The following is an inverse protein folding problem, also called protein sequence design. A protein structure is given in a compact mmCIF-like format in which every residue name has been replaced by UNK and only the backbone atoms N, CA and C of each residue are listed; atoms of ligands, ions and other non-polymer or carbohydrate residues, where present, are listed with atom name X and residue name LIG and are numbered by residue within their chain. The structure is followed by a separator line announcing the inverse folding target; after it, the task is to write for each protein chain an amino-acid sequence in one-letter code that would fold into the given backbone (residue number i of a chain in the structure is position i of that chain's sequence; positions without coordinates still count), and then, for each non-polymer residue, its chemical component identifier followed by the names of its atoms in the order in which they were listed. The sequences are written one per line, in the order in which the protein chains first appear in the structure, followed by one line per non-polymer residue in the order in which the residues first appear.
data_IF_726772639247
#
_entry.id   IF_726772639247
#
_cell.length_a   1.000
_cell.length_b   1.000
_cell.length_c   1.000
_cell.angle_alpha   90.00
_cell.angle_beta   90.00
_cell.angle_gamma   90.00
#
_symmetry.space_group_name_H-M   'P 1'
#
loop_
_entity.id
_entity.type
_entity.pdbx_description
1 polymer ?
#
# COMPACT_ATOMS: atom_id res chain seq x y z
N UNK A 1 -21.50 -22.74 3.82
CA UNK A 1 -21.32 -22.34 5.05
C UNK A 1 -19.27 -22.77 5.52
N UNK A 2 -18.57 -21.84 5.02
CA UNK A 2 -16.88 -22.19 4.96
C UNK A 2 -16.73 -21.42 6.13
N UNK A 3 -16.41 -21.48 7.00
CA UNK A 3 -15.94 -20.84 8.55
C UNK A 3 -15.05 -19.87 8.23
N UNK A 4 -14.51 -18.34 7.85
CA UNK A 4 -13.00 -18.17 7.85
C UNK A 4 -12.25 -17.62 9.11
N UNK A 5 -11.56 -18.77 9.30
CA UNK A 5 -10.49 -19.32 9.96
C UNK A 5 -9.21 -18.22 9.49
N UNK A 6 -9.26 -16.87 9.08
CA UNK A 6 -7.99 -16.78 9.34
C UNK A 6 -7.36 -16.28 10.28
N UNK A 7 -6.07 -16.78 10.44
CA UNK A 7 -5.49 -16.24 11.71
C UNK A 7 -5.56 -14.75 11.86
N UNK A 8 -5.55 -14.40 13.44
CA UNK A 8 -5.01 -12.86 12.94
C UNK A 8 -3.57 -12.18 12.74
N UNK A 9 -2.78 -13.09 12.14
CA UNK A 9 -1.65 -12.92 11.13
C UNK A 9 -1.97 -12.84 9.94
N UNK A 10 -3.05 -13.60 9.32
CA UNK A 10 -3.45 -13.82 7.73
C UNK A 10 -3.98 -12.17 7.59
N UNK A 11 -5.27 -11.75 8.37
CA UNK A 11 -5.73 -10.66 8.69
C UNK A 11 -5.22 -9.17 8.22
N UNK A 12 -4.17 -9.57 9.30
CA UNK A 12 -3.20 -8.25 9.29
C UNK A 12 -1.96 -8.16 7.91
N UNK A 13 -1.90 -9.63 7.77
CA UNK A 13 -1.23 -9.64 6.34
C UNK A 13 -2.02 -9.65 4.87
N UNK A 14 -3.07 -9.59 4.75
CA UNK A 14 -4.36 -9.22 3.88
C UNK A 14 -4.96 -7.66 3.66
N UNK A 15 -4.75 -7.38 5.13
CA UNK A 15 -4.71 -6.00 4.93
C UNK A 15 -3.78 -4.95 4.67
N UNK A 16 -2.17 -5.47 4.92
CA UNK A 16 -1.31 -4.93 4.38
C UNK A 16 -1.12 -4.75 2.64
N UNK A 17 -0.92 -5.99 2.41
CA UNK A 17 -1.24 -6.39 0.89
C UNK A 17 -2.24 -5.16 0.25
N UNK A 18 -3.38 -5.00 0.49
CA UNK A 18 -4.44 -4.23 0.04
C UNK A 18 -4.26 -3.02 0.15
N UNK A 19 -3.28 -2.33 0.66
CA UNK A 19 -3.06 -1.34 1.27
C UNK A 19 -1.88 -0.60 -0.03
N UNK A 20 -0.97 -1.69 -0.51
CA UNK A 20 0.03 -1.40 -1.03
C UNK A 20 -0.62 -1.73 -2.58
N UNK A 21 -1.67 -3.09 -3.15
CA UNK A 21 -1.32 -3.16 -4.59
C UNK A 21 -2.79 -2.66 -4.97
N UNK A 22 -3.42 -2.21 -3.95
CA UNK A 22 -5.20 -1.56 -4.68
C UNK A 22 -5.89 -2.93 -5.38
N UNK A 23 -5.23 -4.05 -5.06
CA UNK A 23 -6.26 -4.94 -5.36
C UNK A 23 -7.58 -5.17 -4.71
N UNK A 24 -9.35 -4.74 -4.99
CA UNK A 24 -10.34 -4.96 -4.32
C UNK A 24 -10.96 -6.37 -3.78
N UNK A 25 -10.31 -7.52 -4.41
CA UNK A 25 -10.82 -8.74 -4.31
C UNK A 25 -9.80 -9.66 -3.34
N UNK A 26 -10.90 -10.21 -1.73
CA UNK A 26 -10.17 -10.31 -0.69
C UNK A 26 -9.42 -11.62 -1.48
N UNK A 27 -10.52 -12.39 -2.12
CA UNK A 27 -10.07 -13.92 -2.59
C UNK A 27 -9.30 -13.68 -3.60
N UNK A 28 -8.77 -12.79 -4.48
CA UNK A 28 -7.32 -12.58 -5.33
C UNK A 28 -6.31 -12.60 -4.03
N UNK A 29 -6.36 -11.91 -3.37
CA UNK A 29 -5.42 -11.55 -2.36
C UNK A 29 -5.32 -12.60 -1.51
N UNK A 30 -6.15 -13.27 -1.41
CA UNK A 30 -5.47 -14.68 -0.49
C UNK A 30 -4.92 -15.65 -1.17
N UNK A 31 -5.62 -15.26 -3.02
CA UNK A 31 -4.87 -16.88 -3.82
C UNK A 31 -3.37 -16.19 -3.96
N UNK A 32 -3.14 -14.72 -4.02
CA UNK A 32 -1.57 -14.53 -3.96
C UNK A 32 -0.71 -15.06 -3.00
N UNK A 33 -1.50 -14.18 -1.72
CA UNK A 33 -0.44 -14.42 -0.38
C UNK A 33 -0.29 -15.83 -0.07
N UNK A 34 -1.40 -16.56 -0.61
CA UNK A 34 -1.03 -18.81 -0.05
C UNK A 34 0.16 -18.78 -1.33
N UNK A 35 0.05 -18.29 -2.67
CA UNK A 35 0.62 -18.59 -3.74
C UNK A 35 2.50 -18.47 -3.17
N UNK A 36 2.75 -17.62 -1.71
CA UNK A 36 3.88 -16.76 -1.79
C UNK A 36 4.09 -17.21 -0.14
N UNK A 37 3.89 -18.13 0.46
CA UNK A 37 3.80 -18.79 2.02
C UNK A 37 3.37 -17.44 2.87
N UNK A 38 2.41 -16.76 2.50
CA UNK A 38 2.32 -15.92 3.18
C UNK A 38 2.75 -14.39 3.54
N UNK A 39 4.65 -14.44 2.87
CA UNK A 39 5.23 -13.62 2.41
C UNK A 39 4.50 -12.25 2.33
N UNK A 40 4.29 -11.30 3.00
CA UNK A 40 3.43 -10.12 2.46
C UNK A 40 4.37 -8.96 1.44
N UNK A 41 5.74 -9.28 1.64
CA UNK A 41 6.34 -8.41 0.60
C UNK A 41 7.46 -8.89 -0.44
N UNK A 42 6.78 -10.18 -0.44
CA UNK A 42 7.25 -10.70 -1.90
C UNK A 42 6.23 -10.83 -2.55
N UNK A 43 5.20 -11.06 -1.80
CA UNK A 43 3.89 -10.95 -2.65
C UNK A 43 3.62 -9.79 -3.10
N UNK A 44 3.50 -8.54 -2.37
CA UNK A 44 3.75 -6.91 -2.76
C UNK A 44 4.52 -7.03 -3.99
N UNK A 45 5.77 -7.29 -3.36
CA UNK A 45 6.85 -7.05 -4.82
C UNK A 45 6.77 -7.62 -6.02
N UNK A 46 6.47 -8.66 -6.17
CA UNK A 46 5.39 -9.45 -6.88
C UNK A 46 4.21 -8.39 -7.91
N UNK A 47 3.23 -8.19 -7.22
CA UNK A 47 2.47 -7.86 -7.51
C UNK A 47 2.38 -6.75 -7.72
N UNK A 48 3.16 -5.78 -7.96
CA UNK A 48 4.12 -4.59 -8.23
C UNK A 48 4.70 -5.05 -9.60
N UNK A 49 4.97 -6.10 -9.74
CA UNK A 49 6.05 -6.61 -10.71
C UNK A 49 5.47 -6.78 -11.72
N UNK A 50 4.21 -7.38 -11.14
CA UNK A 50 3.18 -7.98 -12.89
C UNK A 50 2.35 -6.72 -12.87
N UNK A 51 1.68 -5.52 -11.96
CA UNK A 51 1.62 -4.63 -12.74
C UNK A 51 2.18 -3.78 -13.21
N UNK A 52 3.98 -3.99 -13.44
CA UNK A 52 4.85 -3.02 -14.23
C UNK A 52 5.16 -4.22 -15.55
N UNK A 53 5.18 -5.64 -15.75
CA UNK A 53 5.17 -6.22 -16.92
C UNK A 53 6.58 -6.39 -17.06
N UNK A 54 7.18 -6.46 -15.52
CA UNK A 54 8.73 -6.85 -16.09
C UNK A 54 9.01 -8.46 -15.37
N UNK A 55 9.24 -9.39 -16.20
CA UNK A 55 10.03 -10.85 -16.19
C UNK A 55 11.54 -10.43 -14.69
N UNK A 56 11.11 -10.70 -13.57
CA UNK A 56 12.20 -10.83 -12.96
C UNK A 56 12.54 -12.46 -12.69
N UNK A 57 14.03 -12.00 -13.48
CA UNK A 57 14.34 -13.67 -13.06
C UNK A 57 15.52 -13.24 -12.45
N UNK A 58 15.22 -13.12 -10.93
CA UNK A 58 16.69 -12.99 -10.01
C UNK A 58 16.81 -14.31 -9.33
N UNK A 59 17.25 -15.49 -9.87
CA UNK A 59 17.44 -16.33 -9.36
C UNK A 59 18.82 -16.16 -8.00
N UNK A 60 18.75 -16.00 -6.92
CA UNK A 60 19.45 -16.20 -5.64
C UNK A 60 19.07 -17.39 -5.23
N UNK A 61 19.60 -18.29 -5.65
CA UNK A 61 19.50 -20.14 -5.13
C UNK A 61 20.96 -20.09 -4.55
N UNK A 62 20.73 -19.76 -2.62
CA UNK A 62 22.11 -20.37 -1.96
C UNK A 62 20.98 -20.85 -1.15
N UNK A 63 20.66 -22.13 -1.04
CA UNK A 63 20.26 -23.00 0.04
C UNK A 63 21.13 -23.48 1.25
N UNK A 64 21.18 -23.38 2.06
CA UNK A 64 22.36 -24.03 3.15
C UNK A 64 21.67 -24.46 4.35
N UNK A 65 20.97 -25.16 4.35
CA UNK A 65 19.91 -25.75 5.51
C UNK A 65 21.05 -26.97 6.42
N UNK A 66 21.46 -27.42 7.66
CA UNK A 66 20.17 -27.29 8.41
C UNK A 66 20.97 -27.49 10.51
N UNK A 67 20.72 -27.38 11.19
CA UNK A 67 21.39 -28.03 12.30
C UNK A 67 20.16 -27.75 13.62
N UNK A 68 20.11 -29.15 14.15
CA UNK A 68 18.96 -29.89 14.39
C UNK A 68 19.17 -30.25 15.68
N UNK A 69 18.31 -30.27 17.04
CA UNK A 69 18.21 -31.17 18.18
C UNK A 69 18.95 -30.57 19.54
N UNK A 70 18.80 -30.54 20.29
CA UNK A 70 17.76 -31.19 21.44
C UNK A 70 16.62 -30.92 22.37
N UNK A 71 15.57 -31.63 22.59
CA UNK A 71 14.62 -31.87 23.31
C UNK A 71 15.06 -32.11 24.77
N UNK A 72 14.04 -30.96 25.68
CA UNK A 72 12.98 -31.54 26.93
C UNK A 72 13.62 -31.73 28.53
N UNK A 73 12.92 -32.36 29.20
CA UNK A 73 11.87 -31.42 30.32
C UNK A 73 12.22 -31.62 31.67
N UNK A 74 11.64 -31.22 33.31
CA UNK A 74 10.61 -30.58 33.31
C UNK A 74 10.39 -30.03 34.81
N UNK A 75 9.85 -29.28 35.37
CA UNK A 75 9.25 -28.69 36.55
C UNK A 75 10.52 -29.09 38.08
N UNK A 76 9.89 -27.89 39.06
CA UNK A 76 8.95 -27.89 39.69
C UNK A 76 8.63 -26.48 40.52
N UNK A 77 7.70 -26.68 40.21
CA UNK A 77 6.51 -25.23 41.30
C UNK A 77 6.98 -25.10 43.11
N UNK A 78 7.09 -24.73 43.76
CA UNK A 78 6.06 -24.87 45.01
C UNK A 78 5.24 -22.97 45.38
N UNK A 79 4.23 -23.32 45.33
CA UNK A 79 3.01 -22.92 46.69
C UNK A 79 3.09 -21.89 47.20
N UNK A 80 1.98 -20.90 47.37
CA UNK A 80 1.27 -20.40 49.23
C UNK A 80 1.89 -18.60 49.16
N UNK A 81 1.09 -18.04 49.17
CA UNK A 81 -0.10 -17.98 50.39
C UNK A 81 -1.29 -16.77 50.02
N UNK A 82 -2.35 -17.18 50.07
CA UNK A 82 -3.70 -16.17 50.06
C UNK A 82 -4.01 -15.98 51.37
N UNK A 83 -4.28 -14.51 51.66
CA UNK A 83 -5.35 -14.42 52.77
C UNK A 83 -6.66 -13.43 52.23
N UNK A 84 -7.96 -13.82 52.22
CA UNK A 84 -9.26 -13.64 52.36
C UNK A 84 -9.29 -12.05 53.05
N UNK A 85 -10.33 -11.24 52.15
CA UNK A 85 -10.82 -10.53 52.47
C UNK A 85 -12.33 -10.54 51.84
N UNK A 86 -13.42 -10.98 52.25
CA UNK A 86 -14.77 -10.35 52.63
C UNK A 86 -16.06 -9.99 51.64
N UNK A 87 -17.04 -10.59 50.90
CA UNK A 87 -18.48 -10.13 50.69
C UNK A 87 -19.03 -8.75 51.76
N UNK A 88 -19.62 -8.00 50.78
CA UNK A 88 -20.34 -6.74 51.21
C UNK A 88 -21.11 -6.95 50.27
N UNK A 89 -22.86 -7.07 50.64
CA UNK A 89 -23.71 -6.57 49.56
C UNK A 89 -24.25 -5.69 50.18
N UNK A 90 -24.91 -4.43 49.57
CA UNK A 90 -25.79 -3.32 50.33
C UNK A 90 -26.91 -3.65 48.93
N UNK A 91 -27.95 -4.39 49.46
CA UNK A 91 -29.07 -3.67 49.16
C UNK A 91 -29.99 -2.41 49.22
N UNK A 92 -30.28 -1.78 48.22
CA UNK A 92 -31.08 -0.70 47.90
C UNK A 92 -31.77 -0.80 46.82
N UNK A 93 -33.31 -0.80 47.14
CA UNK A 93 -34.44 -0.29 46.19
C UNK A 93 -34.81 -0.12 45.13
N UNK A 94 -36.20 -0.22 44.79
CA UNK A 94 -36.74 -0.83 43.28
C UNK A 94 -36.31 0.36 42.02
N UNK A 95 -36.14 -0.02 40.70
CA UNK A 95 -36.28 0.79 39.71
C UNK A 95 -37.78 1.36 39.51
N UNK A 96 -37.97 2.52 39.93
CA UNK A 96 -39.36 3.60 39.36
C UNK A 96 -38.95 3.35 38.17
N UNK A 97 -39.57 2.86 36.99
CA UNK A 97 -39.85 3.08 36.01
C UNK A 97 -41.48 3.96 35.57
N UNK A 98 -40.54 4.96 35.10
CA UNK A 98 -41.18 6.24 34.59
C UNK A 98 -40.94 5.70 33.28
N UNK A 99 -42.38 5.23 32.26
CA UNK A 99 -42.32 4.82 31.21
C UNK A 99 -42.31 5.77 30.10
N UNK A 100 -41.63 6.62 30.02
CA UNK A 100 -41.62 7.59 28.71
C UNK A 100 -41.39 6.92 27.51
N UNK A 101 -42.29 6.94 26.61
CA UNK A 101 -42.02 6.15 25.67
C UNK A 101 -40.89 5.92 24.44
N UNK A 102 -40.05 4.96 24.89
CA UNK A 102 -38.80 4.29 24.11
C UNK A 102 -38.40 4.64 22.74
N UNK A 103 -39.79 4.63 22.34
CA UNK A 103 -39.50 4.53 20.58
C UNK A 103 -38.93 6.00 20.19
N UNK A 104 -39.91 6.68 21.01
CA UNK A 104 -39.16 8.42 20.86
C UNK A 104 -37.68 8.42 20.98
N UNK A 105 -37.60 8.10 22.16
CA UNK A 105 -36.51 8.23 22.65
C UNK A 105 -35.01 7.73 22.22
N UNK A 106 -35.17 5.73 21.12
CA UNK A 106 -34.14 5.82 20.42
C UNK A 106 -34.00 6.65 18.94
N UNK A 107 -35.12 7.48 18.37
CA UNK A 107 -35.16 8.37 17.36
C UNK A 107 -35.04 9.66 17.18
N UNK A 108 -34.68 10.42 18.19
CA UNK A 108 -33.75 11.08 18.44
C UNK A 108 -32.57 11.05 18.92
N UNK A 109 -31.79 9.95 19.21
CA UNK A 109 -30.54 9.89 20.05
C UNK A 109 -29.72 10.47 18.53
N UNK A 110 -29.98 9.03 17.16
CA UNK A 110 -29.39 9.20 16.14
C UNK A 110 -28.91 10.68 15.27
N UNK A 111 -30.54 11.55 15.24
CA UNK A 111 -30.79 12.94 14.87
C UNK A 111 -29.92 13.73 16.32
N UNK A 112 -29.71 13.61 17.24
CA UNK A 112 -29.17 14.44 17.92
C UNK A 112 -27.29 14.43 17.84
N UNK A 113 -27.14 12.86 17.90
CA UNK A 113 -26.21 12.87 17.16
C UNK A 113 -25.23 13.84 16.21
N UNK A 114 -26.37 13.79 15.16
CA UNK A 114 -25.94 14.11 13.20
C UNK A 114 -25.88 15.53 13.83
N UNK A 115 -26.69 16.22 14.46
CA UNK A 115 -26.72 17.46 14.60
C UNK A 115 -25.89 18.16 15.42
N UNK A 116 -25.07 17.22 16.39
CA UNK A 116 -24.30 17.77 17.33
C UNK A 116 -22.46 17.19 16.77
N UNK A 117 -22.54 16.59 15.43
CA UNK A 117 -21.33 16.11 14.62
C UNK A 117 -21.06 17.47 13.51
N UNK A 118 -22.42 17.66 13.05
CA UNK A 118 -22.69 19.06 12.27
C UNK A 118 -22.06 19.92 13.10
N UNK A 119 -22.25 20.35 14.01
CA UNK A 119 -22.42 21.34 14.52
C UNK A 119 -21.08 21.79 15.30
N UNK A 120 -20.20 20.26 15.51
CA UNK A 120 -18.69 20.11 16.27
C UNK A 120 -17.53 19.96 14.96
N UNK A 121 -18.05 19.86 14.03
CA UNK A 121 -17.38 19.58 12.45
C UNK A 121 -16.84 21.26 12.34
N UNK A 122 -15.75 21.30 13.46
CA UNK A 122 -14.72 22.27 13.02
C UNK A 122 -14.19 22.83 11.73
N UNK A 123 -14.09 24.12 10.87
CA UNK A 123 -14.35 24.42 9.56
C UNK A 123 -13.10 23.37 8.62
N UNK A 124 -11.98 22.98 9.65
CA UNK A 124 -11.06 21.98 9.21
C UNK A 124 -11.14 20.31 8.45
N UNK A 125 -12.07 19.82 8.81
CA UNK A 125 -12.32 18.84 8.04
C UNK A 125 -12.98 19.27 6.38
N UNK A 126 -14.06 19.97 6.45
CA UNK A 126 -14.30 20.11 5.21
C UNK A 126 -13.27 20.53 4.39
N UNK A 127 -12.58 21.54 4.39
CA UNK A 127 -11.66 22.22 4.31
C UNK A 127 -10.22 21.57 3.68
N UNK A 128 -9.90 20.10 4.05
CA UNK A 128 -9.45 19.76 3.75
C UNK A 128 -9.19 18.31 3.18
N UNK A 129 -10.92 18.09 3.14
CA UNK A 129 -11.27 17.18 1.68
C UNK A 129 -11.48 17.70 0.60
N UNK A 130 -12.25 18.81 0.80
CA UNK A 130 -12.12 19.46 -0.43
C UNK A 130 -10.53 20.30 -0.96
N UNK A 131 -9.79 20.20 -0.59
CA UNK A 131 -8.24 20.35 -1.35
C UNK A 131 -7.59 19.37 -1.39
N UNK A 132 -8.56 18.06 -1.28
CA UNK A 132 -7.51 16.70 -1.64
C UNK A 132 -8.35 16.35 -2.71
N UNK A 133 -9.57 16.43 -2.83
CA UNK A 133 -10.72 16.42 -4.17
C UNK A 133 -10.15 17.69 -4.89
N UNK A 134 -9.78 18.77 -4.97
CA UNK A 134 -9.77 20.01 -5.52
C UNK A 134 -8.08 19.36 -6.23
N UNK A 135 -7.11 19.42 -5.42
CA UNK A 135 -5.81 18.23 -6.06
C UNK A 135 -6.11 17.47 -7.18
N UNK A 136 -7.07 16.52 -6.63
CA UNK A 136 -6.71 15.08 -7.39
C UNK A 136 -7.42 15.73 -8.34
N UNK A 137 -8.57 16.40 -8.86
CA UNK A 137 -9.20 16.99 -9.86
C UNK A 137 -8.39 18.09 -10.38
N UNK A 138 -8.06 18.62 -9.89
CA UNK A 138 -6.87 19.53 -10.54
C UNK A 138 -5.91 18.52 -11.61
N UNK A 139 -5.02 17.75 -10.75
CA UNK A 139 -4.59 16.44 -11.76
C UNK A 139 -5.06 15.65 -12.27
N UNK A 140 -5.89 15.62 -12.27
CA UNK A 140 -7.19 14.82 -13.17
C UNK A 140 -7.32 15.84 -14.63
N UNK A 141 -7.79 16.99 -14.68
CA UNK A 141 -8.18 17.73 -15.90
C UNK A 141 -6.65 18.73 -16.23
N UNK A 142 -5.90 19.03 -15.47
CA UNK A 142 -4.60 19.26 -15.76
C UNK A 142 -3.70 18.48 -16.06
N UNK A 143 -3.98 17.22 -15.44
CA UNK A 143 -3.23 16.26 -15.59
C UNK A 143 -3.01 15.86 -16.84
N UNK A 144 -1.96 16.14 -18.25
CA UNK A 144 -1.26 15.53 -19.30
C UNK A 144 -2.63 16.24 -20.18
N UNK A 145 -1.32 16.94 -21.51
CA UNK A 145 -1.91 16.64 -23.06
C UNK A 145 -1.51 15.38 -22.91
N UNK A 146 -2.23 14.49 -23.91
CA UNK A 146 -1.78 13.31 -24.50
C UNK A 146 -0.48 13.36 -24.80
N UNK A 147 0.21 13.49 -24.43
CA UNK A 147 2.16 13.07 -24.76
C UNK A 147 2.20 12.18 -25.92
N UNK A 148 2.40 12.26 -26.94
CA UNK A 148 2.98 11.58 -27.80
C UNK A 148 4.77 11.36 -27.92
N UNK A 149 4.97 9.96 -27.31
CA UNK A 149 6.16 9.76 -26.48
C UNK A 149 7.58 10.18 -27.93
N UNK A 150 6.78 9.55 -29.21
CA UNK A 150 7.52 9.51 -30.36
C UNK A 150 8.04 11.14 -30.51
N UNK A 151 7.29 12.05 -30.77
CA UNK A 151 7.28 13.31 -30.81
C UNK A 151 8.22 14.30 -29.50
N UNK A 152 8.13 13.99 -28.53
CA UNK A 152 8.90 14.46 -27.47
C UNK A 152 10.48 13.64 -27.41
N UNK A 153 10.30 12.65 -28.15
CA UNK A 153 11.99 11.60 -28.22
C UNK A 153 12.46 12.89 -29.33
N UNK A 154 12.01 12.69 -30.29
CA UNK A 154 12.53 13.26 -31.62
C UNK A 154 12.67 14.83 -31.40
N UNK A 155 12.16 15.71 -30.59
CA UNK A 155 12.06 17.10 -30.16
C UNK A 155 13.63 16.92 -29.43
N UNK A 156 13.20 16.13 -28.06
CA UNK A 156 14.54 16.30 -27.22
C UNK A 156 16.05 15.79 -27.91
N UNK A 157 15.81 14.83 -28.75
CA UNK A 157 17.15 14.78 -29.93
C UNK A 157 17.79 15.91 -30.65
N UNK A 158 16.67 16.89 -31.06
CA UNK A 158 16.66 17.76 -31.83
C UNK A 158 17.68 19.06 -30.50
N UNK A 159 16.97 19.39 -29.73
CA UNK A 159 17.43 19.89 -28.27
C UNK A 159 19.25 19.04 -28.17
N UNK A 160 19.39 18.15 -28.22
CA UNK A 160 20.40 17.58 -27.54
C UNK A 160 21.58 17.37 -28.76
N UNK A 161 21.29 17.46 -29.54
CA UNK A 161 21.87 17.67 -31.35
C UNK A 161 22.84 19.07 -31.12
N UNK A 162 21.60 19.93 -30.65
CA UNK A 162 22.17 21.58 -30.86
C UNK A 162 22.96 22.02 -29.60
N UNK A 163 22.93 21.56 -28.78
CA UNK A 163 23.15 21.80 -27.58
C UNK A 163 24.83 21.26 -27.26
N UNK A 164 24.73 19.90 -27.34
CA UNK A 164 25.75 18.84 -27.36
C UNK A 164 27.02 17.95 -28.47
N UNK A 165 25.54 18.35 -29.78
CA UNK A 165 26.70 18.14 -31.22
C UNK A 165 25.75 16.71 -31.60
N UNK A 166 26.12 16.08 -32.91
CA UNK A 166 25.45 14.82 -33.17
C UNK A 166 26.20 14.00 -32.92
N UNK A 167 27.21 13.69 -32.47
CA UNK A 167 27.85 12.80 -31.37
C UNK A 167 27.18 12.04 -30.49
N UNK A 168 26.47 11.03 -30.69
CA UNK A 168 25.97 10.12 -29.26
C UNK A 168 25.49 9.03 -29.72
N UNK A 169 25.36 8.20 -28.64
CA UNK A 169 24.11 6.87 -28.96
C UNK A 169 23.03 7.00 -29.04
N UNK A 170 22.90 6.16 -30.44
CA UNK A 170 20.87 6.00 -30.90
C UNK A 170 20.23 6.53 -29.62
N UNK A 171 19.08 7.15 -29.46
CA UNK A 171 18.27 7.24 -28.69
C UNK A 171 16.88 5.98 -29.48
N UNK A 172 16.36 5.52 -27.83
CA UNK A 172 15.75 4.62 -28.39
C UNK A 172 14.17 5.25 -28.91
N UNK A 173 13.23 5.34 -29.62
CA UNK A 173 12.25 5.68 -30.22
C UNK A 173 11.31 4.97 -29.44
N UNK A 174 10.48 5.49 -28.94
CA UNK A 174 9.21 5.04 -28.33
C UNK A 174 8.96 4.95 -26.68
N UNK A 175 8.17 3.99 -26.62
CA UNK A 175 7.46 4.49 -24.87
C UNK A 175 8.85 3.17 -24.05
N UNK A 176 9.11 3.70 -22.99
CA UNK A 176 9.82 3.10 -21.54
C UNK A 176 9.12 2.15 -22.01
N UNK A 177 8.35 1.26 -21.64
CA UNK A 177 7.53 -0.03 -21.16
C UNK A 177 7.84 -0.90 -22.58
N UNK A 178 8.10 -0.47 -24.02
CA UNK A 178 8.42 -0.73 -25.57
C UNK A 178 9.77 -1.33 -25.03
N UNK A 179 10.87 0.08 -24.57
CA UNK A 179 12.41 -0.40 -24.54
C UNK A 179 12.96 -1.75 -23.91
N UNK A 180 11.92 -1.85 -22.52
CA UNK A 180 12.13 -2.39 -21.70
C UNK A 180 12.10 -4.24 -22.34
N UNK A 181 10.78 -3.95 -22.85
CA UNK A 181 10.01 -5.29 -23.80
C UNK A 181 10.70 -5.70 -24.14
N UNK A 182 11.77 -5.07 -25.27
CA UNK A 182 12.75 -5.11 -26.20
C UNK A 182 13.82 -5.21 -25.70
N UNK A 183 14.56 -5.05 -24.80
CA UNK A 183 15.58 -5.21 -23.83
C UNK A 183 15.21 -6.41 -23.15
N UNK A 184 14.64 -6.93 -22.74
CA UNK A 184 14.09 -8.53 -22.21
C UNK A 184 14.26 -10.11 -23.42
N UNK A 185 13.12 -9.41 -24.18
CA UNK A 185 13.23 -10.52 -25.47
C UNK A 185 14.11 -10.91 -26.13
N UNK A 186 15.29 -9.65 -26.07
CA UNK A 186 16.73 -9.63 -26.91
C UNK A 186 18.10 -10.05 -25.60
N UNK A 187 17.73 -10.27 -24.43
CA UNK A 187 18.74 -10.39 -23.68
C UNK A 187 19.24 -9.42 -23.29
N UNK A 188 19.09 -7.94 -23.81
CA UNK A 188 20.26 -7.10 -23.74
C UNK A 188 19.82 -5.86 -22.48
N UNK A 189 20.90 -5.24 -22.02
CA UNK A 189 20.45 -4.42 -20.82
C UNK A 189 19.93 -3.26 -21.40
N UNK A 190 18.99 -2.55 -20.48
CA UNK A 190 18.50 -1.49 -20.68
C UNK A 190 19.29 -0.33 -19.82
N UNK A 191 20.35 0.61 -20.66
CA UNK A 191 20.66 1.72 -20.39
C UNK A 191 19.72 3.27 -19.86
N UNK A 192 18.62 3.48 -18.74
CA UNK A 192 18.72 4.86 -18.82
C UNK A 192 18.81 5.99 -18.17
N UNK A 193 19.50 6.75 -19.09
CA UNK A 193 19.71 8.32 -19.03
C UNK A 193 18.55 9.36 -18.34
N UNK A 194 18.86 9.99 -17.20
CA UNK A 194 18.29 10.94 -16.62
C UNK A 194 19.14 12.14 -17.01
N UNK A 195 18.14 13.11 -18.13
CA UNK A 195 18.87 14.09 -18.36
C UNK A 195 18.19 15.70 -17.11
N UNK A 196 19.46 16.08 -16.83
CA UNK A 196 19.06 17.72 -15.56
C UNK A 196 19.62 18.56 -16.49
N UNK A 197 19.27 19.69 -17.30
CA UNK A 197 19.72 20.65 -17.64
C UNK A 197 20.45 21.78 -17.09
N UNK A 198 20.44 21.80 -15.33
CA UNK A 198 21.35 22.58 -15.39
C UNK A 198 22.69 22.04 -14.49
N UNK A 199 22.68 20.86 -14.68
CA UNK A 199 24.15 20.20 -13.66
C UNK A 199 25.20 20.76 -14.30
N UNK A 200 26.38 20.88 -13.41
CA UNK A 200 27.05 21.41 -14.32
C UNK A 200 28.23 20.37 -14.52
N UNK A 201 27.77 19.02 -14.25
CA UNK A 201 28.58 17.82 -14.74
C UNK A 201 27.82 17.18 -16.37
N UNK A 202 26.77 18.11 -16.78
CA UNK A 202 25.96 17.12 -17.88
C UNK A 202 26.85 17.33 -19.10
N UNK A 203 27.10 19.41 -19.14
CA UNK A 203 28.23 19.60 -20.57
C UNK A 203 29.65 18.94 -20.84
N UNK A 204 29.96 18.58 -19.35
CA UNK A 204 30.99 17.42 -19.70
C UNK A 204 30.84 15.86 -19.93
N UNK A 205 29.36 15.24 -19.61
CA UNK A 205 29.19 14.12 -19.48
C UNK A 205 28.54 13.94 -20.93
N UNK A 206 28.13 14.30 -21.77
CA UNK A 206 27.38 15.07 -22.73
C UNK A 206 28.31 14.96 -24.26
N UNK A 207 29.32 15.46 -24.22
CA UNK A 207 30.44 16.35 -25.46
C UNK A 207 31.45 14.40 -25.08
#
# INVERSE_FOLDING_TARGET
MEVDDLTDEQSNALSRFREFTHIDSVETCRQYLAAHDWDVERAIETALISDFDLPSNINDNNEATPDVLPSAPPMPEPTLDEPTIQRFIPNTLPPDRNIENPILRILRIPLTFLYAFYLKIEPFIPWTVIRVIFSFVKSLVWGGRPIDPINEIDEYCTYFDNQYGPNHPPFYRGKFSQALRDAQREVRLLFIYLHEKNSPLCDRFCR
#
